data_IF_626303850753
#
_entry.id   IF_626303850753
#
_cell.length_a   1.000
_cell.length_b   1.000
_cell.length_c   1.000
_cell.angle_alpha   90.00
_cell.angle_beta   90.00
_cell.angle_gamma   90.00
#
_symmetry.space_group_name_H-M   'P 1'
#
loop_
_entity.id
_entity.type
_entity.pdbx_description
1 polymer ?
#
# COMPACT_ATOMS: atom_id res chain seq x y z
N UNK A 1 8.28 -31.69 -4.75
CA UNK A 1 7.73 -33.02 -5.12
C UNK A 1 5.95 -32.18 -5.43
N UNK A 2 5.45 -32.90 -6.37
CA UNK A 2 3.96 -32.33 -6.91
C UNK A 2 2.98 -32.51 -5.97
N UNK A 3 2.55 -31.93 -5.10
CA UNK A 3 1.43 -32.33 -3.83
C UNK A 3 0.16 -32.99 -4.74
N UNK A 4 0.22 -34.24 -3.99
CA UNK A 4 -1.51 -34.18 -4.85
C UNK A 4 -2.73 -33.95 -4.28
N UNK A 5 -3.48 -32.82 -4.02
CA UNK A 5 -4.08 -32.35 -3.33
C UNK A 5 -5.39 -32.82 -3.48
N UNK A 6 -5.80 -33.84 -4.11
CA UNK A 6 -6.73 -34.36 -4.45
C UNK A 6 -7.05 -35.65 -3.18
N UNK A 7 -5.97 -36.13 -3.44
CA UNK A 7 -6.24 -37.18 -2.37
C UNK A 7 -6.00 -36.34 -1.07
N UNK A 8 -5.52 -35.46 -0.64
CA UNK A 8 -5.21 -34.83 0.95
C UNK A 8 -6.91 -34.50 1.23
N UNK A 9 -7.44 -33.98 0.30
CA UNK A 9 -8.72 -33.64 0.76
C UNK A 9 -9.81 -34.43 1.08
N UNK A 10 -9.62 -35.36 -0.15
CA UNK A 10 -10.54 -36.78 0.16
C UNK A 10 -10.22 -37.44 1.65
N UNK A 11 -9.23 -37.25 2.08
CA UNK A 11 -8.58 -37.90 2.81
C UNK A 11 -8.82 -37.63 4.45
N UNK A 12 -9.05 -35.80 4.44
CA UNK A 12 -9.72 -35.01 5.57
C UNK A 12 -11.07 -34.07 5.31
N UNK A 13 -12.06 -35.13 5.39
CA UNK A 13 -13.45 -34.41 4.79
C UNK A 13 -14.10 -33.34 5.98
N UNK A 14 -14.00 -33.73 7.08
CA UNK A 14 -14.25 -32.99 8.07
C UNK A 14 -13.66 -31.74 8.21
N UNK A 15 -12.88 -31.45 7.63
CA UNK A 15 -11.88 -30.09 7.68
C UNK A 15 -13.22 -28.84 6.94
N UNK A 16 -13.79 -29.36 5.59
CA UNK A 16 -14.22 -28.35 4.47
C UNK A 16 -15.50 -28.83 4.93
N UNK A 17 -16.75 -27.69 4.57
CA UNK A 17 -18.04 -27.46 4.63
C UNK A 17 -19.06 -28.42 3.14
N UNK A 18 -17.97 -28.77 2.31
CA UNK A 18 -18.33 -29.66 1.19
C UNK A 18 -17.01 -30.60 0.46
N UNK A 19 -17.56 -31.41 -0.41
CA UNK A 19 -16.75 -32.90 -0.95
C UNK A 19 -17.14 -32.54 -2.26
N UNK A 20 -16.60 -33.37 -2.89
CA UNK A 20 -16.07 -34.11 -4.52
C UNK A 20 -15.35 -32.76 -5.47
N UNK A 21 -14.61 -32.58 -4.70
CA UNK A 21 -13.53 -31.22 -5.28
C UNK A 21 -13.38 -31.80 -6.85
N UNK A 22 -13.65 -30.44 -7.12
CA UNK A 22 -13.10 -30.15 -8.96
C UNK A 22 -12.12 -29.20 -8.90
N UNK A 23 -10.82 -29.60 -9.38
CA UNK A 23 -9.83 -28.95 -9.73
C UNK A 23 -10.24 -27.98 -11.02
N UNK A 24 -10.20 -26.82 -10.79
CA UNK A 24 -9.71 -25.90 -11.49
C UNK A 24 -8.92 -25.86 -12.93
N UNK A 25 -9.27 -26.34 -13.99
CA UNK A 25 -8.59 -26.10 -15.00
C UNK A 25 -7.59 -25.22 -15.43
N UNK A 26 -6.58 -25.18 -15.86
CA UNK A 26 -5.42 -24.39 -16.57
C UNK A 26 -6.18 -23.52 -17.33
N UNK A 27 -6.69 -24.25 -18.41
CA UNK A 27 -7.72 -23.05 -19.28
C UNK A 27 -8.36 -22.01 -18.51
N UNK A 28 -9.66 -22.49 -17.56
CA UNK A 28 -10.48 -21.74 -16.54
C UNK A 28 -9.36 -20.53 -16.05
N UNK A 29 -8.29 -21.02 -15.22
CA UNK A 29 -7.49 -20.26 -14.41
C UNK A 29 -6.70 -18.81 -15.40
N UNK A 30 -6.21 -18.99 -16.60
CA UNK A 30 -6.14 -18.44 -17.54
C UNK A 30 -7.45 -17.23 -18.22
N UNK A 31 -8.62 -17.81 -18.17
CA UNK A 31 -9.96 -17.32 -18.67
C UNK A 31 -10.45 -16.06 -17.53
N UNK A 32 -10.24 -16.99 -15.91
CA UNK A 32 -10.37 -16.15 -14.95
C UNK A 32 -9.24 -15.12 -14.04
N UNK A 33 -8.32 -15.04 -14.88
CA UNK A 33 -7.29 -14.14 -14.77
C UNK A 33 -6.33 -14.53 -13.14
N UNK A 34 -6.77 -16.04 -13.05
CA UNK A 34 -6.20 -16.27 -11.26
C UNK A 34 -4.59 -16.31 -11.34
N UNK A 35 -4.07 -16.02 -10.46
CA UNK A 35 -2.53 -16.34 -10.26
C UNK A 35 -2.35 -18.23 -10.64
N UNK A 36 -1.33 -18.13 -11.14
CA UNK A 36 -1.31 -19.33 -11.60
C UNK A 36 -0.43 -20.17 -10.84
N UNK A 37 0.46 -19.69 -10.01
CA UNK A 37 1.27 -20.60 -8.61
C UNK A 37 0.41 -21.32 -7.58
N UNK A 38 -1.19 -20.78 -7.51
CA UNK A 38 -1.45 -21.35 -7.00
C UNK A 38 -2.70 -22.72 -7.31
N UNK A 39 -3.29 -23.53 -6.56
CA UNK A 39 -3.67 -24.48 -7.22
C UNK A 39 -5.21 -24.38 -6.45
N UNK A 40 -6.46 -24.46 -7.45
CA UNK A 40 -7.79 -24.13 -6.74
C UNK A 40 -8.80 -25.37 -7.39
N UNK A 41 -9.50 -25.63 -6.19
CA UNK A 41 -10.54 -26.35 -5.84
C UNK A 41 -11.90 -26.05 -5.85
N UNK A 42 -12.91 -26.49 -6.27
CA UNK A 42 -13.90 -26.26 -6.19
C UNK A 42 -15.29 -26.96 -6.06
N UNK A 43 -16.29 -26.85 -5.14
CA UNK A 43 -17.25 -28.06 -4.85
C UNK A 43 -18.67 -26.68 -4.31
N UNK A 44 -19.30 -27.78 -4.08
CA UNK A 44 -21.01 -27.46 -3.67
C UNK A 44 -21.77 -27.05 -4.96
N UNK A 45 -23.10 -27.29 -4.50
CA UNK A 45 -24.41 -26.39 -4.95
C UNK A 45 -24.71 -24.55 -5.61
N UNK A 46 -25.83 -25.19 -5.92
CA UNK A 46 -26.47 -23.49 -5.79
C UNK A 46 -26.97 -23.11 -5.08
N UNK A 47 -26.86 -23.00 -3.41
CA UNK A 47 -27.23 -23.17 -2.28
C UNK A 47 -25.97 -22.30 -1.45
N UNK A 48 -24.65 -23.32 -1.63
CA UNK A 48 -23.54 -23.27 -1.02
C UNK A 48 -22.53 -23.31 -1.93
N UNK A 49 -21.92 -22.45 -2.48
CA UNK A 49 -20.40 -22.50 -3.22
C UNK A 49 -19.44 -22.27 -2.45
N UNK A 50 -18.63 -23.67 -2.65
CA UNK A 50 -17.30 -23.33 -1.96
C UNK A 50 -15.83 -23.66 -2.54
N UNK A 51 -14.64 -22.70 -2.52
CA UNK A 51 -13.65 -22.87 -2.96
C UNK A 51 -12.34 -23.02 -1.99
N UNK A 52 -11.26 -23.83 -2.59
CA UNK A 52 -10.01 -23.96 -2.00
C UNK A 52 -8.57 -23.11 -2.86
N UNK A 53 -8.04 -22.57 -2.32
CA UNK A 53 -7.12 -21.85 -3.06
C UNK A 53 -5.74 -22.30 -1.99
N UNK A 54 -5.10 -23.80 -2.80
CA UNK A 54 -3.99 -23.70 -2.27
C UNK A 54 -2.66 -23.05 -2.66
N UNK A 55 -1.60 -22.59 -1.74
CA UNK A 55 -0.58 -22.88 -1.66
C UNK A 55 0.64 -23.77 -1.26
N UNK A 56 1.51 -24.34 -2.57
CA UNK A 56 2.36 -24.95 -1.95
C UNK A 56 3.47 -25.06 -1.06
N UNK A 57 4.15 -23.62 -1.20
CA UNK A 57 5.11 -22.84 -0.71
C UNK A 57 5.19 -21.47 -0.15
N UNK A 58 6.10 -21.13 -0.40
CA UNK A 58 6.10 -19.70 0.11
C UNK A 58 5.24 -18.63 -0.99
N UNK A 59 4.74 -17.93 -0.58
CA UNK A 59 3.51 -16.99 -1.62
C UNK A 59 3.50 -15.94 -1.07
N UNK A 60 2.82 -14.90 -1.97
CA UNK A 60 2.99 -13.83 -1.74
C UNK A 60 1.49 -13.23 -1.08
N UNK A 61 1.08 -12.59 -0.42
CA UNK A 61 -0.01 -12.28 0.59
C UNK A 61 -0.84 -11.56 -0.20
N UNK A 62 -0.82 -10.52 -1.16
CA UNK A 62 -1.03 -9.95 -1.83
C UNK A 62 -1.88 -10.73 -3.12
N UNK A 63 -0.98 -11.78 -3.59
CA UNK A 63 -1.07 -12.61 -5.01
C UNK A 63 -2.35 -13.57 -4.06
N UNK A 64 -1.75 -14.06 -3.09
CA UNK A 64 -2.73 -15.17 -2.74
C UNK A 64 -4.13 -14.54 -2.52
N UNK A 65 -4.41 -13.90 -1.51
CA UNK A 65 -5.52 -13.27 -1.13
C UNK A 65 -6.01 -12.61 -2.44
N UNK A 66 -5.68 -11.86 -3.57
CA UNK A 66 -6.41 -11.70 -4.75
C UNK A 66 -6.74 -12.99 -5.35
N UNK A 67 -6.41 -14.46 -5.45
CA UNK A 67 -6.73 -15.05 -5.81
C UNK A 67 -7.45 -15.64 -5.42
N UNK A 68 -7.69 -16.09 -3.73
CA UNK A 68 -8.79 -16.24 -3.06
C UNK A 68 -10.12 -15.21 -3.45
N UNK A 69 -10.02 -14.13 -3.82
CA UNK A 69 -11.12 -13.38 -4.09
C UNK A 69 -11.82 -13.11 -5.43
N UNK A 70 -11.26 -13.62 -6.51
CA UNK A 70 -11.36 -13.60 -7.93
C UNK A 70 -11.95 -15.18 -8.04
N UNK A 71 -11.50 -16.01 -7.61
CA UNK A 71 -12.20 -17.38 -7.69
C UNK A 71 -13.53 -17.11 -6.89
N UNK A 72 -13.37 -16.73 -6.05
CA UNK A 72 -14.53 -16.87 -5.19
C UNK A 72 -15.84 -15.85 -5.61
N UNK A 73 -15.29 -14.73 -6.14
CA UNK A 73 -16.36 -14.13 -6.96
C UNK A 73 -16.43 -14.82 -8.16
N UNK A 74 -15.83 -15.48 -9.30
CA UNK A 74 -16.11 -16.62 -10.08
C UNK A 74 -17.15 -17.84 -9.87
N UNK A 75 -16.86 -18.15 -8.41
CA UNK A 75 -17.64 -19.41 -8.24
C UNK A 75 -18.93 -18.76 -7.88
N UNK A 76 -18.90 -17.95 -6.92
CA UNK A 76 -20.33 -17.30 -5.98
C UNK A 76 -21.43 -16.53 -7.43
N UNK A 77 -20.72 -16.01 -8.46
CA UNK A 77 -21.23 -15.17 -9.25
C UNK A 77 -22.77 -14.53 -8.39
N UNK A 78 -22.07 -13.74 -7.19
CA UNK A 78 -23.37 -13.29 -6.61
C UNK A 78 -23.78 -13.35 -5.25
N UNK A 79 -23.79 -14.82 -5.00
CA UNK A 79 -24.22 -15.74 -4.18
C UNK A 79 -22.90 -15.99 -2.82
N UNK A 80 -23.58 -15.89 -2.02
CA UNK A 80 -22.53 -16.18 -0.36
C UNK A 80 -22.08 -17.46 -1.04
N UNK A 81 -20.35 -17.40 -0.73
CA UNK A 81 -19.15 -18.30 -1.24
C UNK A 81 -18.07 -18.38 -0.05
N UNK A 82 -18.15 -19.81 0.09
CA UNK A 82 -17.30 -19.39 1.25
C UNK A 82 -15.69 -20.19 0.43
N UNK A 83 -14.56 -18.99 0.90
CA UNK A 83 -13.07 -19.73 0.08
C UNK A 83 -11.97 -20.42 1.36
N UNK A 84 -11.76 -21.43 1.45
CA UNK A 84 -10.61 -21.79 2.22
C UNK A 84 -9.14 -21.25 0.95
N UNK A 85 -8.62 -20.06 2.02
CA UNK A 85 -6.73 -20.38 1.99
C UNK A 85 -6.00 -21.78 2.75
N UNK A 86 -5.38 -22.69 1.88
CA UNK A 86 -4.56 -23.50 2.61
C UNK A 86 -3.13 -22.96 1.85
N UNK A 87 -2.65 -23.31 3.19
CA UNK A 87 -1.34 -22.74 3.42
C UNK A 87 -0.51 -23.51 4.26
N UNK A 88 1.07 -23.79 4.30
CA UNK A 88 1.22 -23.73 5.64
C UNK A 88 2.34 -23.24 6.43
N UNK A 89 1.62 -21.68 6.33
CA UNK A 89 1.92 -20.72 7.51
C UNK A 89 1.14 -19.17 6.58
N UNK A 90 0.81 -18.51 7.43
CA UNK A 90 0.14 -17.32 7.42
C UNK A 90 0.59 -16.38 8.53
N UNK A 91 0.52 -15.11 7.52
CA UNK A 91 0.76 -14.02 8.99
C UNK A 91 -0.04 -13.34 9.62
N UNK A 92 0.37 -12.83 10.57
CA UNK A 92 -1.06 -12.05 11.06
C UNK A 92 -2.07 -11.10 10.24
N UNK A 93 -1.27 -10.25 9.46
CA UNK A 93 -1.66 -9.07 8.47
C UNK A 93 -2.45 -9.87 7.39
N UNK A 94 -2.53 -11.15 7.30
CA UNK A 94 -2.90 -12.04 6.12
C UNK A 94 -4.34 -12.59 7.04
N UNK A 95 -4.09 -12.75 8.51
CA UNK A 95 -5.37 -13.66 8.95
C UNK A 95 -6.32 -12.54 9.23
N UNK A 96 -5.74 -11.02 9.64
CA UNK A 96 -6.63 -9.97 9.80
C UNK A 96 -7.54 -9.76 8.65
N UNK A 97 -6.81 -9.82 7.32
CA UNK A 97 -7.51 -9.68 6.49
C UNK A 97 -8.57 -10.36 6.01
N UNK A 98 -8.52 -11.80 5.82
CA UNK A 98 -9.67 -12.43 5.62
C UNK A 98 -10.48 -12.66 6.66
N UNK A 99 -10.26 -12.20 7.86
CA UNK A 99 -11.41 -12.00 9.09
C UNK A 99 -12.10 -10.44 8.77
N UNK A 100 -11.83 -9.62 7.78
CA UNK A 100 -12.45 -8.85 7.09
C UNK A 100 -13.54 -9.14 6.28
N UNK A 101 -13.26 -10.56 5.52
CA UNK A 101 -14.45 -10.76 4.46
C UNK A 101 -15.92 -11.58 5.27
N UNK A 102 -16.65 -10.77 4.50
CA UNK A 102 -18.14 -11.72 5.57
C UNK A 102 -19.18 -10.92 4.88
N UNK A 103 -19.54 -10.21 3.22
CA UNK A 103 -20.56 -10.19 2.37
C UNK A 103 -20.98 -11.61 1.76
N UNK A 104 -20.78 -11.05 0.61
CA UNK A 104 -20.55 -12.16 -0.81
C UNK A 104 -19.49 -13.67 -0.43
N UNK A 105 -18.51 -13.06 0.06
CA UNK A 105 -17.57 -13.74 0.51
C UNK A 105 -17.01 -14.05 2.16
N UNK A 106 -16.83 -15.68 2.20
CA UNK A 106 -16.81 -15.78 3.33
C UNK A 106 -15.18 -16.37 3.49
N UNK A 107 -14.62 -16.28 4.05
CA UNK A 107 -12.78 -16.55 4.09
C UNK A 107 -12.59 -17.11 5.43
N UNK A 108 -12.02 -18.61 5.05
CA UNK A 108 -11.01 -19.56 6.30
C UNK A 108 -10.17 -19.94 5.68
N UNK A 109 -9.07 -20.09 6.62
CA UNK A 109 -7.70 -20.19 6.66
C UNK A 109 -7.55 -22.05 7.44
N UNK A 110 -6.58 -22.65 6.58
CA UNK A 110 -6.46 -23.93 7.01
C UNK A 110 -4.69 -24.51 6.53
N UNK A 111 -4.13 -24.41 7.72
CA UNK A 111 -2.89 -24.80 8.02
C UNK A 111 -3.01 -26.16 7.23
N UNK A 112 -1.83 -26.22 6.04
CA UNK A 112 -0.91 -27.79 5.76
C UNK A 112 0.17 -28.26 6.31
N UNK A 113 0.40 -29.08 6.39
CA UNK A 113 1.87 -29.89 6.71
C UNK A 113 2.22 -30.94 5.68
N UNK A 114 3.85 -30.56 5.33
CA UNK A 114 4.17 -31.66 4.61
C UNK A 114 4.91 -33.18 5.15
N UNK A 115 4.87 -32.86 6.11
CA UNK A 115 5.30 -34.08 7.45
C UNK A 115 4.23 -35.73 6.87
N UNK A 116 5.21 -36.36 7.27
CA UNK A 116 4.93 -38.25 7.02
C UNK A 116 3.66 -38.31 7.00
N UNK A 117 2.64 -37.82 7.62
CA UNK A 117 0.89 -37.90 7.26
C UNK A 117 0.61 -36.40 6.75
N UNK A 118 0.30 -35.55 5.75
CA UNK A 118 -0.44 -35.03 5.42
C UNK A 118 -1.59 -34.65 6.44
N UNK A 119 -1.56 -33.48 6.91
CA UNK A 119 -2.74 -33.07 7.95
C UNK A 119 -2.99 -31.59 7.95
N UNK A 120 -4.23 -31.61 7.76
CA UNK A 120 -5.27 -30.10 7.70
C UNK A 120 -5.45 -29.71 9.23
N UNK A 121 -5.37 -28.28 9.49
CA UNK A 121 -5.83 -27.56 10.38
C UNK A 121 -6.33 -26.76 10.69
N UNK A 122 -7.99 -26.52 10.58
CA UNK A 122 -8.95 -25.35 10.50
C UNK A 122 -8.93 -24.47 11.26
N UNK A 123 -8.10 -22.92 10.88
CA UNK A 123 -7.71 -22.26 12.21
C UNK A 123 -8.96 -21.56 12.59
N UNK A 124 -9.76 -21.37 13.46
CA UNK A 124 -10.76 -20.01 13.93
C UNK A 124 -10.28 -18.72 13.98
N UNK A 125 -10.43 -17.84 13.04
CA UNK A 125 -10.14 -16.72 13.13
C UNK A 125 -9.89 -15.57 14.50
N UNK A 126 -11.09 -16.12 15.39
CA UNK A 126 -11.00 -15.57 17.05
C UNK A 126 -9.82 -16.00 17.67
N UNK A 127 -8.99 -17.25 17.08
CA UNK A 127 -7.61 -17.74 17.98
C UNK A 127 -6.69 -16.69 17.64
N UNK A 128 -6.46 -16.40 17.09
CA UNK A 128 -5.66 -15.43 16.62
C UNK A 128 -5.68 -14.48 17.28
N UNK A 129 -5.06 -14.31 18.62
CA UNK A 129 -5.09 -12.90 19.91
C UNK A 129 -4.19 -11.88 18.74
N UNK A 130 -4.70 -10.74 18.59
CA UNK A 130 -4.00 -9.49 17.83
C UNK A 130 -2.75 -9.29 19.05
N UNK A 131 -3.10 -9.45 20.36
CA UNK A 131 -2.35 -9.44 21.50
C UNK A 131 -0.66 -9.72 21.00
N UNK A 132 -0.42 -11.35 20.02
CA UNK A 132 0.43 -12.18 20.03
C UNK A 132 1.05 -11.51 19.10
N UNK A 133 0.57 -10.66 17.87
CA UNK A 133 1.32 -9.45 17.10
C UNK A 133 1.94 -8.23 17.00
N UNK A 134 3.20 -8.55 17.75
CA UNK A 134 3.63 -7.05 18.36
C UNK A 134 4.44 -7.23 17.20
N UNK A 135 3.93 -5.88 16.43
CA UNK A 135 4.63 -5.04 15.64
C UNK A 135 5.07 -4.53 16.26
N UNK A 136 6.62 -4.79 16.26
CA UNK A 136 7.90 -3.85 16.53
C UNK A 136 7.75 -2.52 16.20
N UNK A 137 7.23 -1.27 16.04
CA UNK A 137 7.40 -0.27 15.66
C UNK A 137 8.30 0.00 16.25
N UNK A 138 9.50 0.73 14.79
CA UNK A 138 10.26 1.12 14.44
C UNK A 138 10.20 2.33 15.55
N UNK A 139 11.74 3.31 15.84
CA UNK A 139 11.81 4.31 16.45
C UNK A 139 11.19 5.45 15.78
N UNK A 140 10.64 6.42 16.62
CA UNK A 140 10.12 7.62 15.85
C UNK A 140 10.61 8.28 14.68
N UNK A 141 10.04 8.28 13.60
CA UNK A 141 10.85 8.95 12.57
C UNK A 141 12.22 10.01 12.76
N UNK A 142 12.74 9.87 12.54
CA UNK A 142 13.96 10.73 12.42
C UNK A 142 13.73 12.28 12.14
N UNK A 143 14.17 13.51 12.46
CA UNK A 143 13.96 14.35 11.97
C UNK A 143 15.63 14.81 12.48
N UNK A 144 15.53 16.36 11.24
CA UNK A 144 16.36 17.42 11.20
C UNK A 144 17.59 16.93 12.78
N UNK A 145 16.80 17.26 13.73
CA UNK A 145 17.36 17.01 15.38
C UNK A 145 18.07 15.65 15.59
N UNK A 146 17.89 14.54 15.00
CA UNK A 146 18.26 13.06 15.09
C UNK A 146 19.32 13.61 14.07
N UNK A 147 19.56 13.75 13.22
CA UNK A 147 20.74 13.67 12.01
C UNK A 147 21.74 14.38 12.68
N UNK A 148 21.41 15.58 12.85
CA UNK A 148 22.82 16.35 13.71
C UNK A 148 22.91 16.12 14.91
N UNK A 149 22.81 15.07 15.80
CA UNK A 149 23.08 14.49 17.06
C UNK A 149 24.10 13.47 16.75
N UNK A 150 24.25 12.89 15.36
CA UNK A 150 24.86 11.52 15.47
C UNK A 150 26.07 11.93 13.95
N UNK A 151 26.27 13.74 13.91
CA UNK A 151 26.99 13.75 12.99
C UNK A 151 28.74 14.72 13.69
N UNK A 152 29.58 14.55 12.84
CA UNK A 152 30.72 15.48 13.67
C UNK A 152 30.30 16.70 13.18
N UNK A 153 31.03 17.66 13.66
CA UNK A 153 30.56 19.11 13.83
C UNK A 153 30.88 19.60 12.34
N UNK A 154 31.86 18.99 11.46
CA UNK A 154 32.02 19.87 10.25
C UNK A 154 30.66 18.70 8.75
N UNK A 155 30.84 17.73 9.02
CA UNK A 155 29.10 17.10 8.50
C UNK A 155 28.09 17.61 8.79
N UNK A 156 28.22 18.18 10.54
CA UNK A 156 26.65 18.94 10.73
C UNK A 156 26.72 20.22 10.00
N UNK A 157 27.70 21.05 9.88
CA UNK A 157 27.69 22.53 8.93
C UNK A 157 27.42 21.42 7.53
N UNK A 158 28.15 21.09 6.75
CA UNK A 158 27.75 20.54 5.37
C UNK A 158 26.00 20.10 5.51
N UNK A 159 25.86 19.75 6.46
CA UNK A 159 24.33 19.24 6.02
C UNK A 159 23.50 20.53 6.51
N UNK A 160 23.78 21.62 6.79
CA UNK A 160 22.99 23.15 7.14
C UNK A 160 23.16 23.79 5.78
N UNK A 161 24.16 23.25 5.35
CA UNK A 161 24.51 24.20 3.72
C UNK A 161 23.28 23.54 2.85
N UNK A 162 23.41 21.91 2.87
CA UNK A 162 22.53 21.59 1.90
C UNK A 162 20.81 21.86 1.89
N UNK A 163 20.65 21.25 3.95
CA UNK A 163 19.71 22.09 3.95
C UNK A 163 19.12 23.12 3.83
N UNK A 164 20.20 24.09 4.06
CA UNK A 164 19.19 25.35 3.33
C UNK A 164 19.17 25.55 1.78
N UNK A 165 19.88 24.95 0.93
CA UNK A 165 19.99 24.41 -0.26
C UNK A 165 18.48 24.29 -1.23
N UNK A 166 18.13 23.35 -0.10
CA UNK A 166 16.71 22.05 -0.59
C UNK A 166 15.48 23.48 0.23
N UNK A 167 15.66 23.90 0.93
CA UNK A 167 15.02 24.71 1.83
C UNK A 167 14.37 25.94 0.72
N UNK A 168 15.16 26.40 -0.29
CA UNK A 168 15.15 27.23 -1.13
C UNK A 168 14.51 26.71 -2.02
N UNK A 169 14.08 25.46 -2.49
CA UNK A 169 13.69 24.76 -3.05
C UNK A 169 11.98 24.30 -3.22
N UNK A 170 11.79 24.75 -1.89
CA UNK A 170 10.48 24.49 -1.24
C UNK A 170 9.45 25.36 -2.43
N UNK A 171 9.47 26.29 -2.85
CA UNK A 171 8.62 27.36 -3.83
C UNK A 171 8.13 26.70 -4.85
N UNK A 172 9.51 25.50 -5.28
CA UNK A 172 9.32 24.16 -6.58
C UNK A 172 8.83 22.86 -5.95
N UNK A 173 8.27 23.15 -4.66
CA UNK A 173 7.43 21.89 -4.22
C UNK A 173 8.38 20.75 -3.87
N UNK A 174 9.73 20.83 -3.87
CA UNK A 174 10.07 20.38 -3.33
C UNK A 174 10.41 19.80 -1.34
N UNK A 175 10.37 18.74 -0.86
CA UNK A 175 9.99 18.36 0.51
C UNK A 175 10.96 17.31 1.00
N UNK A 176 11.34 17.18 2.27
CA UNK A 176 12.50 16.45 2.90
C UNK A 176 11.69 15.26 3.63
N UNK A 177 12.29 13.88 3.22
CA UNK A 177 11.39 12.81 3.63
C UNK A 177 12.82 12.02 4.84
N UNK A 178 12.64 11.93 5.99
CA UNK A 178 13.61 10.95 6.96
C UNK A 178 13.33 9.71 7.07
N UNK A 179 14.36 9.09 6.87
CA UNK A 179 14.72 7.55 7.21
C UNK A 179 15.85 7.57 8.24
N UNK A 180 16.10 6.39 8.77
CA UNK A 180 16.94 6.13 10.01
C UNK A 180 18.41 6.22 9.28
N UNK A 181 18.78 5.71 7.92
CA UNK A 181 20.04 6.68 7.47
C UNK A 181 20.17 7.18 6.22
N UNK A 182 18.84 7.68 5.89
CA UNK A 182 18.76 9.01 4.59
C UNK A 182 17.87 10.04 4.96
N UNK A 183 18.16 10.79 4.26
CA UNK A 183 17.05 11.72 4.12
C UNK A 183 16.85 12.18 2.26
N UNK A 184 15.75 12.04 2.18
CA UNK A 184 15.36 11.99 0.76
C UNK A 184 14.94 12.87 0.23
N UNK A 185 14.88 13.72 -0.73
CA UNK A 185 14.39 15.03 -1.35
C UNK A 185 13.43 14.71 -2.31
N UNK A 186 12.17 15.02 -2.13
CA UNK A 186 10.83 14.42 -3.27
C UNK A 186 10.38 15.67 -3.73
N UNK A 187 9.75 15.52 -5.18
CA UNK A 187 8.91 16.21 -5.64
C UNK A 187 7.54 15.67 -5.92
N UNK A 188 6.63 15.81 -5.29
CA UNK A 188 5.73 14.97 -4.86
C UNK A 188 6.03 13.16 -4.37
N UNK A 189 5.65 12.60 -5.11
CA UNK A 189 6.15 11.65 -4.66
C UNK A 189 7.64 10.84 -5.38
N UNK A 190 7.62 11.48 -6.70
CA UNK A 190 9.32 11.40 -6.98
C UNK A 190 10.23 11.61 -6.26
N UNK A 191 11.39 10.56 -5.98
CA UNK A 191 12.79 10.95 -5.15
C UNK A 191 13.78 11.66 -6.45
N UNK A 192 14.24 12.87 -6.06
CA UNK A 192 15.19 13.99 -6.79
C UNK A 192 16.65 13.89 -6.07
N UNK A 193 16.78 13.51 -5.10
CA UNK A 193 17.99 13.81 -4.04
C UNK A 193 18.17 12.79 -3.04
N UNK A 194 19.22 12.45 -2.84
CA UNK A 194 19.32 11.59 -1.09
C UNK A 194 20.24 11.84 -0.50
N UNK A 195 20.45 11.84 0.88
CA UNK A 195 22.09 11.99 1.83
C UNK A 195 21.89 10.42 2.11
N UNK A 196 22.90 9.67 2.39
CA UNK A 196 22.72 8.74 2.70
C UNK A 196 24.20 8.65 3.66
N UNK A 197 23.52 7.93 4.78
CA UNK A 197 24.64 8.02 5.66
C UNK A 197 25.69 7.10 5.77
N UNK A 198 26.60 7.13 6.60
CA UNK A 198 28.08 6.34 6.51
C UNK A 198 28.81 6.57 6.91
N UNK A 199 28.63 5.99 8.34
CA UNK A 199 29.53 6.01 9.46
C UNK A 199 29.36 7.49 10.47
N UNK A 200 30.24 7.97 10.10
CA UNK A 200 29.95 9.55 10.50
C UNK A 200 30.05 10.42 9.73
N UNK A 201 30.36 10.13 8.59
CA UNK A 201 30.05 10.71 7.07
C UNK A 201 28.49 11.07 6.30
N UNK A 202 28.21 11.41 5.59
CA UNK A 202 27.27 11.56 4.19
C UNK A 202 27.75 11.27 3.30
N UNK A 203 27.25 10.65 2.44
CA UNK A 203 27.20 10.78 0.81
C UNK A 203 25.70 11.88 0.35
N UNK A 204 25.83 12.75 -0.71
CA UNK A 204 25.05 13.47 -0.98
C UNK A 204 25.04 12.95 -2.67
N UNK A 205 23.67 12.85 -3.55
CA UNK A 205 23.58 11.94 -4.74
C UNK A 205 22.14 12.53 -4.93
N UNK A 206 22.34 12.86 -6.58
CA UNK A 206 20.79 13.12 -7.64
C UNK A 206 19.93 11.92 -7.44
N UNK A 207 18.69 11.48 -7.77
CA UNK A 207 17.86 10.63 -7.77
C UNK A 207 17.37 10.42 -9.24
N UNK A 208 17.52 9.69 -9.58
CA UNK A 208 17.06 9.60 -11.33
C UNK A 208 16.09 7.74 -11.41
N UNK A 209 16.29 7.42 -10.76
CA UNK A 209 15.59 5.96 -10.48
C UNK A 209 13.78 5.85 -12.06
N UNK A 210 13.55 7.31 -11.27
CA UNK A 210 12.31 7.60 -12.26
C UNK A 210 11.98 7.76 -13.27
N UNK A 211 12.94 7.33 -14.11
CA UNK A 211 13.58 7.59 -15.77
C UNK A 211 13.68 6.36 -16.18
N UNK A 212 13.14 5.54 -17.09
CA UNK A 212 14.00 4.74 -17.98
C UNK A 212 14.69 5.07 -18.81
N UNK A 213 14.51 6.37 -19.42
CA UNK A 213 15.66 6.98 -20.32
C UNK A 213 16.75 7.10 -19.62
N UNK A 214 17.86 6.11 -20.42
CA UNK A 214 18.74 5.70 -19.93
C UNK A 214 19.83 7.68 -20.04
N UNK A 215 19.46 8.36 -21.06
CA UNK A 215 20.36 9.07 -21.38
C UNK A 215 19.75 10.47 -20.55
N UNK A 216 18.64 10.44 -20.04
CA UNK A 216 18.04 11.68 -19.33
C UNK A 216 19.15 10.82 -18.04
N UNK A 217 19.07 9.60 -17.41
CA UNK A 217 19.72 9.60 -16.40
C UNK A 217 20.80 9.41 -16.04
N UNK A 218 21.58 8.98 -16.80
CA UNK A 218 23.06 9.60 -16.82
C UNK A 218 23.63 11.14 -17.10
N UNK A 219 22.77 12.08 -17.73
CA UNK A 219 22.62 13.34 -17.79
C UNK A 219 22.83 13.80 -16.22
N UNK A 220 21.72 13.61 -15.34
CA UNK A 220 21.44 13.88 -14.32
C UNK A 220 21.90 12.98 -13.06
N UNK A 221 22.71 11.90 -12.74
CA UNK A 221 22.91 11.19 -12.13
C UNK A 221 24.40 12.13 -12.05
N UNK A 222 24.62 12.76 -10.48
CA UNK A 222 25.55 13.63 -10.12
C UNK A 222 25.60 13.36 -8.32
N UNK A 223 26.95 13.27 -8.27
CA UNK A 223 27.09 13.35 -6.91
C UNK A 223 27.15 14.88 -6.18
N UNK A 224 26.90 15.10 -4.81
CA UNK A 224 26.93 16.50 -4.34
C UNK A 224 28.07 15.97 -3.07
N UNK A 225 28.70 17.32 -3.01
CA UNK A 225 29.71 17.82 -2.09
C UNK A 225 29.78 19.30 -1.76
N UNK A 226 29.30 19.51 -0.62
CA UNK A 226 29.84 21.14 -0.16
C UNK A 226 31.43 21.44 -0.11
N UNK A 227 32.23 22.62 -1.11
CA UNK A 227 33.62 23.10 -1.13
C UNK A 227 33.71 23.36 0.63
N UNK A 228 35.11 24.20 -0.01
CA UNK A 228 35.89 25.13 1.16
C UNK A 228 34.91 26.59 1.32
N UNK A 229 34.21 26.93 0.46
CA UNK A 229 33.19 27.88 0.61
C UNK A 229 32.14 28.27 1.07
N UNK A 230 31.41 26.36 1.74
CA UNK A 230 30.19 26.53 2.03
C UNK A 230 29.33 26.64 0.74
N UNK A 231 29.72 25.86 -0.28
CA UNK A 231 28.74 25.96 -1.29
C UNK A 231 28.68 24.68 -2.00
N UNK A 232 27.62 24.27 -1.90
CA UNK A 232 27.15 22.80 -2.90
C UNK A 232 27.81 22.91 -4.28
N UNK A 233 28.69 21.83 -4.69
CA UNK A 233 29.09 21.83 -6.16
C UNK A 233 27.89 21.82 -7.29
N UNK A 234 28.67 22.88 -8.13
CA UNK A 234 27.45 23.77 -9.13
C UNK A 234 26.90 22.90 -9.80
N UNK A 235 27.96 21.28 -10.41
CA UNK A 235 27.63 20.30 -10.92
C UNK A 235 25.97 19.93 -10.52
N UNK A 236 25.92 19.50 -9.30
CA UNK A 236 24.97 18.93 -8.68
C UNK A 236 23.44 19.75 -8.66
N UNK A 237 23.94 21.17 -8.32
CA UNK A 237 23.02 22.15 -8.29
C UNK A 237 21.84 22.07 -9.50
N UNK A 238 22.83 21.81 -10.62
CA UNK A 238 22.40 22.66 -12.22
C UNK A 238 21.81 20.98 -12.38
N UNK A 239 22.21 19.89 -11.66
CA UNK A 239 21.60 18.72 -12.18
C UNK A 239 20.11 18.55 -11.35
N UNK A 240 20.15 19.16 -10.52
CA UNK A 240 18.46 19.23 -9.29
C UNK A 240 17.42 20.18 -10.15
N UNK A 241 18.04 21.51 -10.31
CA UNK A 241 17.46 22.37 -11.31
C UNK A 241 16.88 21.95 -12.61
N UNK A 242 17.77 21.37 -13.20
CA UNK A 242 17.10 20.40 -14.69
C UNK A 242 16.45 19.32 -14.53
N UNK A 243 16.57 18.83 -13.58
CA UNK A 243 15.85 17.56 -12.92
C UNK A 243 14.17 17.98 -12.88
N UNK A 244 13.85 18.91 -12.11
CA UNK A 244 12.63 19.78 -11.53
C UNK A 244 12.18 20.71 -12.86
N UNK A 245 13.09 21.41 -13.71
CA UNK A 245 12.80 22.12 -14.99
C UNK A 245 11.74 20.89 -15.86
N UNK A 246 12.79 19.63 -15.92
CA UNK A 246 12.06 18.29 -16.78
C UNK A 246 10.96 17.98 -16.13
N UNK A 247 10.56 18.10 -14.86
CA UNK A 247 9.22 17.30 -14.33
C UNK A 247 8.36 17.95 -14.46
N UNK A 248 8.53 19.36 -14.17
CA UNK A 248 7.40 20.65 -14.45
C UNK A 248 7.12 20.69 -15.27
N UNK A 249 8.05 20.47 -16.70
CA UNK A 249 7.74 20.55 -17.84
C UNK A 249 6.64 19.17 -18.58
N UNK A 250 7.38 18.06 -17.91
CA UNK A 250 6.09 16.70 -18.08
C UNK A 250 5.27 17.05 -17.60
N UNK A 251 4.93 17.93 -16.32
CA UNK A 251 3.10 18.16 -15.47
C UNK A 251 2.38 18.65 -16.57
N UNK A 252 3.45 20.05 -17.24
CA UNK A 252 2.67 20.68 -17.70
C UNK A 252 2.09 20.30 -19.23
N UNK A 253 2.88 19.29 -19.77
CA UNK A 253 2.85 18.16 -21.22
C UNK A 253 1.68 17.30 -20.86
N UNK A 254 1.18 16.82 -19.56
CA UNK A 254 0.83 15.55 -19.02
C UNK A 254 1.29 14.04 -19.37
N UNK A 255 2.61 14.26 -19.13
CA UNK A 255 3.92 13.02 -19.62
C UNK A 255 3.70 12.34 -17.99
N UNK A 256 3.36 13.00 -17.44
CA UNK A 256 3.76 12.09 -15.73
C UNK A 256 3.09 10.77 -15.83
N UNK A 257 2.93 9.71 -14.50
CA UNK A 257 2.28 8.95 -14.80
C UNK A 257 1.00 9.66 -13.51
N UNK A 258 -0.36 9.09 -13.86
CA UNK A 258 -1.58 9.78 -13.17
C UNK A 258 -1.26 9.17 -11.51
N UNK A 259 -0.90 8.39 -11.67
CA UNK A 259 -0.07 8.59 -9.90
C UNK A 259 0.55 9.63 -8.91
N UNK A 260 1.79 10.12 -9.78
CA UNK A 260 2.41 10.96 -9.37
C UNK A 260 1.79 12.36 -9.63
N UNK A 261 1.00 12.61 -10.63
CA UNK A 261 0.31 13.53 -10.83
C UNK A 261 -0.78 13.94 -9.89
N UNK A 262 -1.51 13.01 -9.88
CA UNK A 262 -2.68 12.95 -8.56
C UNK A 262 -2.04 13.14 -7.09
N UNK A 263 -0.54 12.42 -6.94
CA UNK A 263 -0.05 13.34 -5.42
C UNK A 263 0.55 14.65 -5.08
N UNK A 264 0.63 14.95 -6.71
CA UNK A 264 1.15 16.76 -6.41
C UNK A 264 0.08 17.11 -6.71
N UNK A 265 -1.00 16.94 -7.24
CA UNK A 265 -2.27 17.93 -7.30
C UNK A 265 -3.01 17.98 -5.36
N UNK A 266 -2.64 16.74 -4.87
CA UNK A 266 -3.31 16.52 -3.85
C UNK A 266 -2.78 17.49 -2.84
N UNK A 267 -1.03 17.28 -2.73
CA UNK A 267 0.28 17.75 -1.84
C UNK A 267 -0.12 19.11 -1.96
N UNK A 268 -0.39 20.02 -2.86
CA UNK A 268 -0.06 21.45 -3.28
C UNK A 268 -1.77 22.26 -3.60
N UNK A 269 -2.50 21.40 -3.66
CA UNK A 269 -3.82 21.61 -3.65
C UNK A 269 -4.18 22.63 -2.00
N UNK A 270 -5.01 23.56 -2.45
CA UNK A 270 -5.25 24.94 -1.13
C UNK A 270 -6.67 25.27 -1.03
N UNK A 271 -7.81 24.37 -1.28
CA UNK A 271 -8.77 24.68 -1.05
C UNK A 271 -9.73 23.51 -0.77
N UNK A 272 -9.53 22.27 -1.01
CA UNK A 272 -10.48 21.23 -0.64
C UNK A 272 -9.75 20.28 0.44
N UNK A 273 -8.58 20.16 -0.19
CA UNK A 273 -7.02 19.00 0.56
C UNK A 273 -7.59 19.46 1.75
N UNK A 274 -6.81 20.82 1.70
CA UNK A 274 -6.61 21.15 3.52
C UNK A 274 -7.78 21.55 4.50
N UNK A 275 -9.20 21.52 3.82
CA UNK A 275 -10.32 22.03 4.47
C UNK A 275 -11.08 20.43 4.64
N UNK A 276 -10.82 19.50 3.88
CA UNK A 276 -10.92 18.03 3.95
C UNK A 276 -10.57 16.82 4.74
N UNK A 277 -9.23 16.90 4.43
CA UNK A 277 -8.48 16.22 5.14
C UNK A 277 -6.82 16.67 5.46
N UNK A 278 -6.82 17.89 6.19
CA UNK A 278 -5.81 18.99 6.81
C UNK A 278 -4.37 19.01 5.83
N UNK A 279 -3.41 18.68 6.86
CA UNK A 279 -2.29 19.19 6.39
C UNK A 279 -1.55 17.85 5.38
N UNK A 280 -0.23 17.86 4.93
CA UNK A 280 0.22 16.93 4.41
C UNK A 280 1.15 16.31 5.72
N UNK A 281 1.30 15.44 6.04
CA UNK A 281 2.32 14.88 6.60
C UNK A 281 2.98 13.22 6.46
N UNK A 282 4.00 12.97 6.90
CA UNK A 282 4.88 11.95 6.54
C UNK A 282 4.46 10.84 7.61
N UNK A 283 4.22 9.53 7.49
CA UNK A 283 3.63 8.45 8.69
C UNK A 283 4.68 8.87 10.24
N UNK A 284 4.15 9.13 10.59
CA UNK A 284 5.05 9.40 12.12
C UNK A 284 6.10 8.03 12.70
N UNK A 285 5.55 6.75 12.02
CA UNK A 285 6.32 5.63 12.41
C UNK A 285 7.43 5.12 11.36
N UNK A 286 8.64 4.57 11.39
CA UNK A 286 9.08 3.97 10.76
C UNK A 286 9.18 2.58 10.70
N UNK A 287 8.91 1.21 9.88
CA UNK A 287 8.99 -0.12 9.93
C UNK A 287 10.53 -0.63 10.07
N UNK A 288 10.29 -1.56 10.83
CA UNK A 288 11.77 -2.23 11.44
C UNK A 288 12.36 -2.70 9.90
N UNK A 289 10.79 -4.00 9.69
CA UNK A 289 11.52 -4.83 8.65
C UNK A 289 10.84 -4.20 7.29
N UNK A 290 11.44 -4.24 6.09
CA UNK A 290 10.86 -3.54 4.46
C UNK A 290 9.73 -4.72 4.53
N UNK A 291 9.71 -6.05 4.85
CA UNK A 291 8.55 -7.11 4.75
C UNK A 291 7.25 -6.61 5.26
N UNK A 292 7.66 -5.89 6.50
CA UNK A 292 6.31 -5.94 7.13
C UNK A 292 4.86 -4.76 6.82
N UNK A 293 5.62 -3.91 5.61
CA UNK A 293 5.40 -2.55 5.27
C UNK A 293 5.82 -2.04 4.05
N UNK A 294 6.29 -3.43 3.40
CA UNK A 294 6.53 -2.78 1.71
C UNK A 294 5.48 -1.82 1.19
N UNK A 295 4.16 -1.81 1.46
CA UNK A 295 2.82 -1.07 0.60
C UNK A 295 2.38 -0.21 1.26
N UNK A 296 2.84 0.88 2.49
CA UNK A 296 2.79 1.89 3.04
C UNK A 296 2.87 3.22 2.58
N UNK A 297 4.18 2.63 1.81
CA UNK A 297 4.91 3.98 0.85
C UNK A 297 4.14 4.39 -0.11
N UNK A 298 2.73 3.42 -0.17
CA UNK A 298 1.75 3.69 -1.46
C UNK A 298 0.59 5.19 -0.90
N UNK A 299 0.64 5.09 0.07
CA UNK A 299 -0.36 5.79 0.79
C UNK A 299 0.24 7.55 1.22
N UNK A 300 -0.55 8.42 1.10
CA UNK A 300 -0.39 10.05 1.44
C UNK A 300 -1.25 10.11 2.69
N UNK A 301 -0.90 10.23 3.41
CA UNK A 301 -1.29 10.76 4.94
C UNK A 301 -1.53 12.38 5.18
N UNK A 302 -2.03 12.62 5.84
CA UNK A 302 -3.05 14.21 5.85
C UNK A 302 -3.40 13.96 7.59
N UNK A 303 -2.76 14.86 8.41
CA UNK A 303 -3.25 15.17 9.69
C UNK A 303 -4.39 16.64 9.50
N UNK A 304 -5.25 16.59 10.22
CA UNK A 304 -6.46 17.27 10.81
C UNK A 304 -6.95 16.78 12.36
N UNK A 305 -7.13 18.27 12.86
CA UNK A 305 -7.58 17.99 14.07
C UNK A 305 -6.89 16.77 15.12
N UNK A 306 -5.74 16.49 14.82
CA UNK A 306 -4.87 15.86 15.15
C UNK A 306 -5.39 14.12 15.77
N UNK A 307 -6.00 14.07 13.96
CA UNK A 307 -6.38 13.11 13.19
C UNK A 307 -5.86 12.61 11.83
N UNK A 308 -4.88 11.42 11.62
CA UNK A 308 -4.52 11.14 10.27
C UNK A 308 -5.33 10.14 9.83
N UNK A 309 -5.81 11.12 8.71
CA UNK A 309 -6.75 10.08 7.24
C UNK A 309 -5.28 9.53 6.37
N UNK A 310 -5.57 8.71 6.00
CA UNK A 310 -5.15 7.66 4.91
C UNK A 310 -5.65 7.83 3.51
N UNK A 311 -5.01 8.14 2.92
CA UNK A 311 -5.42 7.90 1.44
C UNK A 311 -4.74 7.34 0.68
N UNK A 312 -5.19 6.26 -0.29
CA UNK A 312 -4.69 5.57 -1.24
C UNK A 312 -5.54 5.72 -2.49
N UNK A 313 -4.77 5.45 -3.37
CA UNK A 313 -5.00 5.64 -5.27
C UNK A 313 -5.66 4.51 -6.24
N UNK A 314 -6.48 4.30 -6.68
CA UNK A 314 -6.93 3.59 -7.01
C UNK A 314 -7.42 3.50 -8.68
N UNK A 315 -6.85 4.11 -9.33
CA UNK A 315 -6.77 4.78 -10.69
C UNK A 315 -6.18 3.31 -11.78
N UNK A 316 -6.47 2.53 -11.46
CA UNK A 316 -6.40 1.28 -12.52
C UNK A 316 -6.73 -0.51 -11.25
N UNK A 317 -6.84 -1.65 -12.24
CA UNK A 317 -7.16 -2.83 -11.31
C UNK A 317 -7.86 -2.90 -10.27
N UNK A 318 -8.81 -2.57 -9.70
CA UNK A 318 -9.61 -2.11 -8.77
C UNK A 318 -9.80 -3.34 -7.88
N UNK A 319 -9.88 -4.30 -7.93
CA UNK A 319 -9.75 -5.40 -7.30
C UNK A 319 -8.47 -6.11 -6.43
N UNK A 320 -7.10 -5.73 -7.41
CA UNK A 320 -5.67 -6.33 -6.63
C UNK A 320 -5.66 -4.67 -5.88
N UNK A 321 -5.97 -3.53 -6.29
CA UNK A 321 -5.69 -2.81 -5.38
C UNK A 321 -6.63 -2.33 -3.73
N UNK A 322 -7.61 -2.91 -3.97
CA UNK A 322 -8.36 -3.02 -2.87
C UNK A 322 -7.90 -3.90 -2.21
N UNK A 323 -7.43 -5.45 -2.68
CA UNK A 323 -7.15 -6.48 -1.74
C UNK A 323 -5.92 -5.74 -1.54
N UNK A 324 -4.61 -5.21 -1.72
CA UNK A 324 -3.64 -4.17 -1.12
C UNK A 324 -4.17 -3.61 -0.51
N UNK A 325 -5.26 -3.03 -0.29
CA UNK A 325 -5.38 -2.06 0.25
C UNK A 325 -6.11 -2.35 2.06
N UNK A 326 -6.35 -3.43 1.72
CA UNK A 326 -7.00 -3.80 2.91
C UNK A 326 -5.86 -4.69 3.53
N UNK A 327 -4.91 -5.42 3.27
CA UNK A 327 -3.71 -6.17 3.51
C UNK A 327 -2.96 -4.70 4.38
N UNK A 328 -3.12 -3.26 3.51
CA UNK A 328 -2.33 -2.53 4.31
C UNK A 328 -3.02 -1.75 5.30
N UNK A 329 -4.48 -1.85 5.15
CA UNK A 329 -5.47 -1.17 6.59
C UNK A 329 -4.97 -2.04 7.76
N UNK A 330 -4.86 -3.65 7.74
CA UNK A 330 -5.17 -4.52 8.82
C UNK A 330 -3.39 -4.24 9.62
N UNK A 331 -2.05 -4.48 8.52
CA UNK A 331 -0.85 -4.22 8.86
C UNK A 331 -1.23 -2.50 10.02
N UNK A 332 -1.75 -1.50 9.23
CA UNK A 332 -1.88 -0.17 9.98
C UNK A 332 -2.66 -0.62 11.75
N UNK A 333 -3.73 -1.40 11.69
CA UNK A 333 -4.77 -1.36 12.56
C UNK A 333 -4.61 -2.42 13.63
N UNK A 334 -3.27 -3.28 13.37
CA UNK A 334 -2.55 -4.06 13.95
C UNK A 334 -1.09 -3.24 14.48
N UNK A 335 -0.57 -2.30 13.72
CA UNK A 335 0.51 -1.71 14.25
C UNK A 335 0.32 -0.55 15.57
N UNK A 336 -1.31 0.09 14.97
CA UNK A 336 -1.63 0.92 16.03
C UNK A 336 -1.79 1.04 17.39
N UNK A 337 -2.65 -0.38 17.68
CA UNK A 337 -3.06 -1.36 18.40
C UNK A 337 -1.77 -1.19 19.64
N UNK A 338 -0.63 -1.73 19.29
CA UNK A 338 0.21 -2.00 20.18
C UNK A 338 0.70 -1.01 21.29
N UNK A 339 0.13 0.39 21.18
CA UNK A 339 0.32 1.08 22.77
C UNK A 339 1.09 1.48 22.95
N UNK A 340 2.51 2.14 21.74
CA UNK A 340 3.26 3.23 22.11
C UNK A 340 2.32 4.55 22.37
N UNK A 341 2.06 4.88 23.24
CA UNK A 341 1.43 6.81 23.77
C UNK A 341 2.78 7.25 23.67
N UNK A 342 2.87 7.59 22.05
CA UNK A 342 4.13 8.75 21.91
C UNK A 342 3.84 9.62 20.72
N UNK A 343 2.54 10.51 20.54
CA UNK A 343 2.35 11.41 20.28
C UNK A 343 1.07 12.23 20.72
N UNK A 344 0.34 13.17 20.54
CA UNK A 344 -0.79 13.31 20.44
C UNK A 344 -2.01 13.15 19.67
N UNK A 345 -1.79 12.57 18.31
CA UNK A 345 -2.07 12.24 16.91
C UNK A 345 -2.67 10.75 17.16
N UNK A 346 -3.97 10.89 16.90
CA UNK A 346 -4.87 9.05 16.55
C UNK A 346 -5.05 9.08 15.03
N UNK A 347 -4.74 7.75 14.80
CA UNK A 347 -5.08 7.55 13.13
C UNK A 347 -7.03 7.47 13.30
N UNK A 348 -7.40 8.21 12.28
CA UNK A 348 -8.90 7.71 12.24
C UNK A 348 -9.60 6.96 11.87
N UNK A 349 -8.63 5.40 11.46
CA UNK A 349 -9.00 4.26 11.18
C UNK A 349 -10.22 4.02 9.56
N UNK A 350 -9.27 5.61 8.82
CA UNK A 350 -9.69 5.13 7.22
C UNK A 350 -8.88 5.08 6.24
N UNK A 351 -9.10 4.14 5.24
CA UNK A 351 -8.46 4.67 4.52
C UNK A 351 -9.19 5.08 3.18
N UNK A 352 -8.78 6.34 2.94
CA UNK A 352 -9.96 7.07 1.73
C UNK A 352 -9.20 6.49 0.33
N UNK A 353 -10.25 6.25 -0.05
CA UNK A 353 -10.06 5.41 -1.90
C UNK A 353 -10.33 6.32 -2.77
N UNK A 354 -9.19 6.77 -3.37
CA UNK A 354 -9.30 8.33 -4.84
C UNK A 354 -9.42 7.26 -5.57
N UNK A 355 -10.57 7.52 -6.70
CA UNK A 355 -10.33 6.24 -7.82
C UNK A 355 -11.16 7.27 -9.14
N UNK A 356 -11.35 6.71 -10.00
CA UNK A 356 -12.10 7.65 -11.43
C UNK A 356 -13.38 7.29 -11.18
N UNK A 357 -14.24 7.98 -12.07
CA UNK A 357 -15.96 7.46 -12.03
C UNK A 357 -15.89 6.43 -12.69
N UNK A 358 -14.90 5.73 -13.74
CA UNK A 358 -15.06 4.80 -14.85
C UNK A 358 -14.78 3.31 -13.40
N UNK A 359 -14.45 3.36 -12.60
CA UNK A 359 -14.11 2.11 -11.35
C UNK A 359 -15.04 2.11 -10.89
N UNK A 360 -16.09 2.81 -10.34
CA UNK A 360 -16.73 2.92 -9.32
C UNK A 360 -17.36 1.71 -9.20
N UNK A 361 -18.13 1.28 -10.46
CA UNK A 361 -19.03 -0.53 -10.29
C UNK A 361 -18.17 -1.43 -9.88
N UNK A 362 -16.49 -1.69 -10.43
CA UNK A 362 -16.15 -2.67 -10.23
C UNK A 362 -15.18 -2.32 -8.45
N UNK A 363 -15.12 -1.10 -8.24
CA UNK A 363 -15.04 -0.89 -6.37
C UNK A 363 -16.12 -1.36 -5.66
N UNK A 364 -17.44 -0.76 -5.87
CA UNK A 364 -18.58 -1.43 -5.37
C UNK A 364 -18.86 -3.35 -4.94
N UNK A 365 -18.74 -3.87 -6.11
CA UNK A 365 -18.36 -5.22 -6.13
C UNK A 365 -17.32 -5.35 -4.98
N UNK A 366 -15.97 -4.32 -5.35
CA UNK A 366 -15.26 -4.79 -4.22
C UNK A 366 -15.68 -4.58 -2.67
N UNK A 367 -16.79 -3.58 -2.81
CA UNK A 367 -17.47 -3.46 -1.06
C UNK A 367 -18.29 -4.88 -0.88
N UNK A 368 -18.46 -5.20 -1.47
CA UNK A 368 -19.77 -6.41 -1.22
C UNK A 368 -18.97 -7.69 -0.48
N UNK A 369 -18.21 -7.60 -0.93
CA UNK A 369 -17.27 -8.54 0.37
C UNK A 369 -16.52 -8.37 1.42
N UNK A 370 -16.44 -7.17 2.23
CA UNK A 370 -15.43 -6.47 2.68
C UNK A 370 -16.98 -6.49 3.93
N UNK A 371 -16.78 -6.66 5.56
CA UNK A 371 -17.64 -6.65 6.40
C UNK A 371 -17.86 -5.05 7.09
N UNK A 372 -16.30 -4.31 6.92
CA UNK A 372 -16.71 -2.95 7.28
C UNK A 372 -16.43 -1.92 6.44
N UNK A 373 -16.91 -1.89 5.25
CA UNK A 373 -17.25 -1.03 4.27
C UNK A 373 -17.06 0.14 4.53
N UNK A 374 -17.51 0.75 5.51
CA UNK A 374 -17.27 2.14 6.16
C UNK A 374 -15.31 2.54 6.40
N UNK A 375 -14.68 1.49 6.69
CA UNK A 375 -13.27 1.90 6.53
C UNK A 375 -12.24 2.25 5.39
N UNK A 376 -13.11 2.39 4.53
CA UNK A 376 -12.83 2.15 2.71
C UNK A 376 -13.59 3.57 2.39
N UNK A 377 -13.41 4.15 2.74
CA UNK A 377 -14.52 5.48 2.01
C UNK A 377 -14.26 5.67 0.60
N UNK A 378 -14.94 5.33 -0.54
CA UNK A 378 -14.62 5.92 -1.86
C UNK A 378 -14.71 7.71 -2.59
N UNK A 379 -14.17 8.23 -2.57
CA UNK A 379 -14.28 9.32 -3.05
C UNK A 379 -13.52 9.11 -4.74
N UNK A 380 -14.72 9.93 -5.41
CA UNK A 380 -14.26 9.86 -6.83
C UNK A 380 -13.62 11.50 -7.19
N UNK A 381 -12.71 11.22 -8.19
CA UNK A 381 -12.04 12.46 -8.95
C UNK A 381 -12.87 13.31 -9.70
N UNK A 382 -12.68 14.52 -9.21
CA UNK A 382 -13.10 15.37 -10.87
C UNK A 382 -12.78 14.80 -11.93
N UNK A 383 -13.80 15.25 -13.11
CA UNK A 383 -13.37 14.67 -14.39
C UNK A 383 -12.24 15.27 -14.95
N UNK A 384 -11.85 16.83 -14.85
CA UNK A 384 -10.74 17.52 -14.85
C UNK A 384 -9.44 17.39 -13.53
N UNK A 385 -9.21 16.65 -13.32
CA UNK A 385 -8.78 16.64 -11.99
C UNK A 385 -7.15 16.77 -12.41
N UNK A 386 -6.41 16.35 -13.73
CA UNK A 386 -5.52 16.67 -14.27
C UNK A 386 -4.76 18.06 -14.51
N UNK A 387 -6.24 18.56 -14.59
CA UNK A 387 -5.98 20.13 -15.20
C UNK A 387 -6.49 21.12 -14.56
N UNK A 388 -7.41 21.74 -13.89
CA UNK A 388 -8.02 22.22 -12.99
C UNK A 388 -7.70 21.15 -11.32
N UNK A 389 -7.33 20.44 -11.01
CA UNK A 389 -6.77 19.62 -9.67
C UNK A 389 -8.12 19.14 -9.34
N UNK A 390 -8.84 20.23 -7.87
CA UNK A 390 -9.49 19.73 -6.99
C UNK A 390 -10.12 20.97 -6.67
N UNK A 391 -10.27 22.57 -7.06
CA UNK A 391 -10.75 23.63 -7.68
C UNK A 391 -12.24 23.21 -7.93
N UNK A 392 -13.03 24.28 -6.96
CA UNK A 392 -14.71 23.71 -6.52
C UNK A 392 -14.92 22.28 -6.44
N UNK A 393 -14.08 21.47 -6.39
CA UNK A 393 -14.45 20.28 -6.09
C UNK A 393 -15.14 20.46 -4.31
N UNK A 394 -16.73 20.26 -4.88
CA UNK A 394 -17.67 20.12 -3.90
C UNK A 394 -18.23 18.55 -3.09
N UNK A 395 -17.54 17.36 -3.88
CA UNK A 395 -17.77 15.94 -3.76
C UNK A 395 -17.09 15.43 -2.58
N UNK A 396 -18.42 15.46 -1.54
CA UNK A 396 -18.03 14.14 -0.88
C UNK A 396 -19.52 13.51 -0.72
N UNK A 397 -19.40 12.76 -1.98
CA UNK A 397 -20.19 11.41 -2.25
C UNK A 397 -20.24 10.30 -1.04
N UNK A 398 -20.25 10.86 0.10
CA UNK A 398 -21.40 9.65 1.25
C UNK A 398 -22.34 9.51 0.53
N UNK A 399 -22.19 8.34 -0.20
CA UNK A 399 -23.42 7.59 -0.42
C UNK A 399 -23.54 7.29 0.23
N UNK A 400 -24.81 7.31 1.74
CA UNK A 400 -25.34 6.77 2.31
C UNK A 400 -25.62 5.28 2.06
N UNK A 401 -25.37 4.11 2.50
CA UNK A 401 -25.47 3.12 2.05
C UNK A 401 -26.76 2.54 2.39
N UNK A 402 -27.74 3.09 2.63
CA UNK A 402 -29.29 2.90 3.08
C UNK A 402 -29.90 2.95 1.65
N UNK A 403 -29.40 3.47 0.71
CA UNK A 403 -30.41 3.32 -0.82
C UNK A 403 -30.03 2.30 -1.65
N UNK A 404 -29.68 1.11 -0.95
CA UNK A 404 -29.40 0.23 -2.07
C UNK A 404 -29.33 -1.53 -0.96
N UNK A 405 -29.93 -1.49 -0.45
CA UNK A 405 -30.52 -2.54 0.85
C UNK A 405 -32.37 -2.67 0.37
N UNK A 406 -32.88 -1.65 -0.14
CA UNK A 406 -33.68 -1.18 -0.39
C UNK A 406 -34.67 -1.51 -1.73
N UNK A 407 -34.15 -2.96 -2.20
CA UNK A 407 -34.65 -3.27 -3.46
C UNK A 407 -34.62 -4.99 -3.36
#
# INVERSE_FOLDING_TARGET
>A
MRVDWKEIWDANPEIFIGSGWEQCTEEKRKIWHLPSQFSYFSAGDLNLRVGIVASQGIYKEDEFLLGGILFGNRLGNGARTVIYFVAQDFSPVFFGSIAKLGGTLIAKAVYWREKLTPSLYPVQEKDYLKSLYKINFGDPRPNWEFWERQLNPVARNHLKIIKNYFDSLSKRRVKASFEKSRILYRWGNIEIAEIKQKGNKFELATKVKWTRNKNIATKFLKSGWVDLSGTINEEFCRAILGILDLLENMEVNGSLDNRDHLAIKLLHDKEFVPEFFGTPIEFPWLAKERSEFSDTGQLIYFELNHQISALNFILDKPVQRMVSTLLVYTALEYSIMDGKKLTPIQWNQKIYVLTLPELMDELRLCQSWLLQTEKFPIILLPEDWKTEGFKKYKGVTQMDWEDFFTY
#
